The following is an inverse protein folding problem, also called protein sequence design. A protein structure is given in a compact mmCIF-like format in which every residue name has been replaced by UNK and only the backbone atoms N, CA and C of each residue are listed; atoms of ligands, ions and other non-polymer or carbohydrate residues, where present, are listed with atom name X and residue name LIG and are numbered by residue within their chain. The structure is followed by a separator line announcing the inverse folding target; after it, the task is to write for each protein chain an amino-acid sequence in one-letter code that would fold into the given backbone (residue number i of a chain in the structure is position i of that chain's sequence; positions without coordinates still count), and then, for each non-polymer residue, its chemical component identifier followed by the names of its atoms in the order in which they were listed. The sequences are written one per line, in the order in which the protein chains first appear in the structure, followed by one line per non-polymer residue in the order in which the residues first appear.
data_IF_945134585256
#
_entry.id   IF_945134585256
#
_cell.length_a   1.000
_cell.length_b   1.000
_cell.length_c   1.000
_cell.angle_alpha   90.00
_cell.angle_beta   90.00
_cell.angle_gamma   90.00
#
_symmetry.space_group_name_H-M   'P 1'
#
loop_
_entity.id
_entity.type
_entity.pdbx_description
1 polymer ?
#
# COMPACT_ATOMS: atom_id res chain seq x y z
N UNK A 1 5.89 -2.29 -40.06
CA UNK A 1 6.36 -2.90 -38.76
C UNK A 1 7.71 -2.54 -38.78
N UNK A 2 8.30 -3.12 -37.46
CA UNK A 2 9.44 -2.47 -36.69
C UNK A 2 9.87 -3.58 -35.87
N UNK A 3 11.11 -4.11 -36.60
CA UNK A 3 12.09 -4.52 -35.61
C UNK A 3 13.09 -4.29 -34.30
N UNK A 4 12.76 -3.95 -33.93
CA UNK A 4 13.54 -4.03 -32.29
C UNK A 4 14.39 -4.73 -31.91
N UNK A 5 15.89 -4.64 -32.13
CA UNK A 5 17.14 -5.31 -32.13
C UNK A 5 17.04 -5.57 -30.33
N UNK A 6 16.99 -4.60 -29.67
CA UNK A 6 17.21 -4.05 -28.00
C UNK A 6 16.91 -3.00 -27.69
N UNK A 7 16.44 -2.65 -26.24
CA UNK A 7 16.06 -1.95 -25.82
C UNK A 7 16.49 -1.51 -24.10
N UNK A 8 17.16 -0.43 -24.04
CA UNK A 8 17.91 -0.46 -22.92
C UNK A 8 17.59 0.86 -22.04
N UNK A 9 17.06 0.80 -20.81
CA UNK A 9 16.49 1.46 -20.04
C UNK A 9 16.93 1.96 -18.30
N UNK A 10 17.20 2.94 -18.25
CA UNK A 10 17.42 2.84 -16.27
C UNK A 10 16.67 4.07 -16.51
N UNK A 11 15.89 3.38 -15.06
CA UNK A 11 14.42 3.52 -14.28
C UNK A 11 14.62 4.13 -13.36
N UNK A 12 13.87 5.07 -12.63
CA UNK A 12 13.38 5.46 -11.37
C UNK A 12 12.03 5.47 -11.44
N UNK A 13 12.47 4.51 -10.01
CA UNK A 13 11.11 4.00 -9.11
C UNK A 13 10.14 5.31 -8.19
N UNK A 14 9.25 5.40 -8.11
CA UNK A 14 8.21 6.04 -7.03
C UNK A 14 7.24 5.26 -6.94
N UNK A 15 7.28 4.77 -5.04
CA UNK A 15 6.14 4.45 -4.78
C UNK A 15 4.82 4.88 -4.48
N UNK A 16 3.76 5.40 -5.45
CA UNK A 16 2.73 5.95 -5.57
C UNK A 16 1.52 5.60 -4.16
N UNK A 17 1.82 4.74 -3.42
CA UNK A 17 0.56 4.15 -2.46
C UNK A 17 0.72 2.47 -2.36
N UNK A 18 0.61 2.05 -1.16
CA UNK A 18 -0.15 0.97 -0.79
C UNK A 18 -1.79 0.28 -0.25
N UNK A 19 -1.77 -0.45 -1.41
CA UNK A 19 -3.19 -0.72 -1.20
C UNK A 19 -3.87 -0.61 -0.17
N UNK A 20 -3.46 -1.22 1.05
CA UNK A 20 -4.14 -1.16 2.39
C UNK A 20 -3.21 -0.12 3.17
N UNK A 21 -3.63 0.91 3.32
CA UNK A 21 -3.26 2.27 4.45
C UNK A 21 -3.37 1.42 5.93
N UNK A 22 -4.42 0.83 6.14
CA UNK A 22 -4.17 0.30 7.50
C UNK A 22 -3.86 -1.35 7.51
N UNK A 23 -2.66 -1.79 6.53
CA UNK A 23 -2.34 -3.32 7.17
C UNK A 23 -0.52 -2.85 7.32
N UNK A 24 -0.47 -3.29 8.46
CA UNK A 24 1.14 -3.08 8.92
C UNK A 24 2.39 -3.42 7.60
N UNK A 25 2.08 -4.76 7.07
CA UNK A 25 2.32 -4.96 5.69
C UNK A 25 1.52 -5.22 4.40
N UNK A 26 1.35 -4.39 3.65
CA UNK A 26 0.82 -4.37 2.53
C UNK A 26 1.52 -5.62 1.35
N UNK A 27 0.38 -6.35 0.63
CA UNK A 27 0.92 -7.26 -0.25
C UNK A 27 0.81 -6.52 -1.15
N UNK A 28 0.10 -5.67 -1.67
CA UNK A 28 -0.50 -4.82 -3.15
C UNK A 28 0.35 -3.44 -3.09
N UNK A 29 1.34 -3.07 -3.55
CA UNK A 29 1.81 -1.42 -3.94
C UNK A 29 1.90 -1.25 -5.56
N UNK A 30 1.45 0.09 -5.53
CA UNK A 30 1.32 0.77 -6.73
C UNK A 30 2.13 1.61 -7.63
N UNK A 31 3.43 1.27 -8.07
CA UNK A 31 4.67 2.23 -8.36
C UNK A 31 4.59 3.11 -9.70
N UNK A 32 4.85 4.51 -9.78
CA UNK A 32 5.48 4.90 -10.94
C UNK A 32 6.79 5.14 -11.18
N UNK A 33 7.44 4.79 -12.61
CA UNK A 33 8.70 4.75 -13.13
C UNK A 33 8.27 5.76 -14.55
N UNK A 34 10.03 6.31 -14.30
CA UNK A 34 10.29 7.27 -14.76
C UNK A 34 11.96 7.01 -15.36
N UNK A 35 12.72 7.48 -17.05
CA UNK A 35 13.61 6.48 -17.11
C UNK A 35 14.49 7.44 -18.45
N UNK A 36 15.74 6.93 -18.57
CA UNK A 36 16.03 7.28 -19.98
C UNK A 36 16.48 6.10 -20.52
N UNK A 37 17.01 5.94 -21.50
CA UNK A 37 17.38 4.76 -22.19
C UNK A 37 17.67 4.99 -24.08
N UNK A 38 17.95 3.84 -24.48
CA UNK A 38 18.17 3.73 -25.84
C UNK A 38 17.36 2.57 -26.27
N UNK A 39 17.03 2.89 -27.74
CA UNK A 39 16.43 1.65 -28.71
C UNK A 39 17.06 1.58 -29.58
N UNK A 40 17.22 0.60 -30.22
CA UNK A 40 17.76 -0.10 -31.44
C UNK A 40 16.96 -0.80 -32.32
N UNK A 41 16.67 -0.42 -33.39
CA UNK A 41 15.26 -1.37 -34.33
C UNK A 41 15.56 -0.80 -35.57
N UNK A 42 14.94 -1.93 -36.12
CA UNK A 42 15.35 -1.49 -38.35
C UNK A 42 13.50 -1.13 -38.58
N UNK A 43 12.92 -0.03 -39.08
CA UNK A 43 11.94 0.05 -39.50
C UNK A 43 11.62 -0.61 -41.23
N UNK A 44 10.41 -1.36 -41.12
CA UNK A 44 10.25 -1.95 -42.56
C UNK A 44 9.18 -1.64 -42.92
N UNK A 45 8.97 -0.82 -44.39
CA UNK A 45 7.57 -0.63 -44.89
C UNK A 45 6.91 -1.66 -45.46
N UNK A 46 5.57 -2.03 -45.59
CA UNK A 46 5.23 -2.98 -46.62
C UNK A 46 4.16 -2.24 -47.76
N UNK A 47 4.03 -2.65 -48.94
CA UNK A 47 2.92 -2.12 -49.74
C UNK A 47 1.74 -3.35 -49.29
N UNK A 48 0.84 -3.03 -49.47
CA UNK A 48 -0.31 -3.59 -49.87
C UNK A 48 -0.93 -4.82 -49.27
N UNK A 49 -0.25 -4.62 -47.91
CA UNK A 49 -1.25 -5.77 -46.47
C UNK A 49 -0.23 -6.76 -46.53
N UNK A 50 1.54 -6.08 -46.59
CA UNK A 50 2.86 -6.78 -46.41
C UNK A 50 2.99 -7.84 -47.16
N UNK A 51 2.98 -7.68 -48.34
CA UNK A 51 3.35 -8.60 -48.99
C UNK A 51 5.09 -8.78 -49.67
N UNK A 52 5.35 -7.35 -49.99
CA UNK A 52 6.18 -6.46 -50.74
C UNK A 52 6.95 -5.49 -49.61
N UNK A 53 8.27 -5.74 -49.91
CA UNK A 53 8.79 -4.72 -48.98
C UNK A 53 9.16 -3.13 -49.59
N UNK A 54 8.98 -2.63 -49.41
CA UNK A 54 9.24 -1.20 -50.52
C UNK A 54 11.07 -1.14 -50.18
N UNK A 55 11.90 -1.82 -51.16
CA UNK A 55 12.99 -1.55 -51.36
C UNK A 55 13.44 -0.11 -52.37
N UNK A 56 13.26 0.29 -51.71
CA UNK A 56 14.34 1.76 -52.43
C UNK A 56 14.42 2.49 -53.76
N UNK A 57 13.31 2.32 -54.07
CA UNK A 57 12.64 3.07 -55.48
C UNK A 57 11.33 3.46 -55.63
N UNK A 58 10.91 4.40 -54.72
CA UNK A 58 9.84 5.14 -55.18
C UNK A 58 9.73 6.74 -55.30
N UNK A 59 10.72 7.01 -56.18
CA UNK A 59 10.46 8.42 -56.55
C UNK A 59 9.55 8.97 -57.06
N UNK A 60 8.55 8.98 -57.09
CA UNK A 60 6.73 9.35 -56.99
C UNK A 60 6.34 9.88 -55.64
N UNK A 61 6.44 8.84 -54.96
CA UNK A 61 6.45 9.49 -53.77
C UNK A 61 7.02 10.56 -52.65
N UNK A 62 8.41 10.42 -53.57
CA UNK A 62 9.59 11.77 -52.66
C UNK A 62 9.14 13.53 -52.41
N UNK A 63 8.00 13.13 -53.16
CA UNK A 63 7.54 14.92 -53.00
C UNK A 63 6.73 14.49 -51.31
N UNK A 64 6.18 13.95 -51.33
CA UNK A 64 5.22 13.85 -50.01
C UNK A 64 5.94 13.82 -48.53
N UNK A 65 7.03 12.47 -48.03
CA UNK A 65 7.88 12.51 -47.46
C UNK A 65 9.43 12.19 -48.19
N UNK A 66 9.79 12.63 -47.11
CA UNK A 66 11.25 13.25 -47.25
C UNK A 66 12.05 12.36 -47.17
N UNK A 67 12.21 10.80 -46.74
CA UNK A 67 13.09 9.93 -47.04
C UNK A 67 12.35 8.86 -46.28
N UNK A 68 12.10 7.17 -46.99
CA UNK A 68 11.97 5.93 -46.30
C UNK A 68 13.52 5.57 -45.97
N UNK A 69 13.79 5.42 -44.85
CA UNK A 69 14.86 5.06 -43.78
C UNK A 69 14.95 3.47 -43.18
N UNK A 70 15.63 2.45 -43.84
CA UNK A 70 15.37 1.24 -43.67
C UNK A 70 16.86 0.65 -42.59
N UNK A 71 17.65 1.57 -42.47
CA UNK A 71 18.95 1.20 -41.81
C UNK A 71 18.60 1.33 -40.42
N UNK A 72 19.53 0.35 -39.40
CA UNK A 72 19.82 0.48 -38.48
C UNK A 72 19.79 1.33 -37.66
N UNK A 73 18.91 1.83 -36.69
CA UNK A 73 18.83 3.31 -36.26
C UNK A 73 18.63 2.68 -34.67
N UNK A 74 19.52 4.03 -34.22
CA UNK A 74 19.97 4.02 -32.69
C UNK A 74 19.53 5.33 -32.26
N UNK A 75 18.22 5.63 -30.92
CA UNK A 75 17.24 6.50 -30.75
C UNK A 75 17.31 6.42 -28.95
N UNK A 76 17.44 7.84 -28.55
CA UNK A 76 16.95 8.22 -27.07
C UNK A 76 15.45 7.66 -26.93
N UNK A 77 15.37 7.25 -25.62
CA UNK A 77 13.99 7.09 -25.07
C UNK A 77 13.57 7.43 -23.71
N UNK A 78 12.19 7.81 -23.59
CA UNK A 78 12.17 8.22 -21.93
C UNK A 78 10.89 7.53 -22.03
N UNK A 79 11.00 6.78 -21.20
CA UNK A 79 9.68 5.93 -20.89
C UNK A 79 9.23 6.55 -19.26
N UNK A 80 7.63 6.17 -19.55
CA UNK A 80 7.10 6.48 -18.56
C UNK A 80 5.95 5.06 -18.02
N UNK A 81 6.33 4.62 -16.77
CA UNK A 81 5.48 3.61 -16.81
C UNK A 81 5.00 4.10 -15.43
N UNK A 82 3.26 3.00 -15.41
CA UNK A 82 2.98 2.92 -14.52
C UNK A 82 2.69 1.23 -13.69
N UNK A 83 3.05 0.46 -12.88
CA UNK A 83 2.57 -0.76 -12.60
C UNK A 83 2.27 -1.07 -11.39
N UNK A 84 2.05 -2.41 -11.00
CA UNK A 84 1.09 -3.16 -10.13
C UNK A 84 2.19 -4.31 -9.48
N UNK A 85 2.54 -4.10 -8.23
CA UNK A 85 3.45 -5.08 -7.89
C UNK A 85 2.94 -5.90 -6.26
N UNK A 86 2.82 -7.19 -6.81
CA UNK A 86 2.34 -7.94 -5.41
C UNK A 86 3.34 -9.10 -4.81
N UNK A 87 3.45 -9.26 -3.52
CA UNK A 87 3.96 -9.94 -2.79
C UNK A 87 3.33 -10.94 -2.29
N UNK A 88 4.18 -12.13 -3.37
CA UNK A 88 3.53 -13.36 -3.23
C UNK A 88 4.45 -13.86 -2.01
N UNK A 89 6.16 -13.88 -1.46
CA UNK A 89 7.16 -14.19 -0.25
C UNK A 89 7.46 -12.86 0.16
N UNK A 90 8.35 -13.27 0.91
CA UNK A 90 8.93 -12.76 1.88
C UNK A 90 10.34 -12.21 0.57
N UNK A 91 10.67 -13.08 -0.58
CA UNK A 91 11.77 -12.65 -0.83
C UNK A 91 11.28 -12.32 -2.59
N UNK A 92 9.82 -12.54 -2.82
CA UNK A 92 9.41 -13.07 -4.50
C UNK A 92 7.98 -12.02 -4.53
N UNK A 93 8.15 -11.43 -5.58
CA UNK A 93 7.28 -10.56 -5.56
C UNK A 93 6.47 -10.25 -7.84
N UNK A 94 5.33 -10.63 -7.85
CA UNK A 94 4.86 -10.39 -9.04
C UNK A 94 4.44 -8.61 -9.30
N UNK A 95 5.20 -8.52 -10.85
CA UNK A 95 5.08 -7.15 -11.25
C UNK A 95 4.05 -7.46 -12.85
N UNK A 96 3.58 -6.23 -12.75
CA UNK A 96 2.60 -5.90 -14.07
C UNK A 96 3.04 -4.40 -14.14
N UNK A 97 3.40 -3.93 -15.37
CA UNK A 97 3.94 -2.61 -15.58
C UNK A 97 3.22 -2.16 -17.15
N UNK A 98 2.68 -1.53 -17.35
CA UNK A 98 2.13 -0.44 -18.22
C UNK A 98 3.66 0.47 -18.31
N UNK A 99 3.95 0.65 -19.54
CA UNK A 99 5.04 1.44 -19.94
C UNK A 99 4.46 2.50 -21.36
N UNK A 100 4.92 3.43 -21.62
CA UNK A 100 4.95 4.24 -22.28
C UNK A 100 5.84 4.82 -22.54
N UNK A 101 6.08 4.95 -24.12
CA UNK A 101 7.91 5.41 -24.66
C UNK A 101 7.60 6.06 -25.48
N UNK A 102 8.24 7.46 -25.27
CA UNK A 102 8.48 8.72 -26.34
C UNK A 102 9.84 8.36 -27.15
N UNK A 103 9.78 8.58 -28.13
CA UNK A 103 11.13 8.77 -29.00
C UNK A 103 11.08 10.06 -29.32
N UNK A 104 12.56 10.46 -29.69
CA UNK A 104 13.13 11.54 -30.18
C UNK A 104 13.03 11.71 -31.77
N UNK A 105 12.51 10.66 -32.60
CA UNK A 105 12.05 10.97 -33.62
C UNK A 105 11.33 10.37 -34.70
N UNK A 106 10.54 11.04 -35.93
CA UNK A 106 9.88 10.34 -36.27
C UNK A 106 10.02 9.27 -37.64
N UNK A 107 10.63 8.10 -36.99
CA UNK A 107 11.42 6.86 -38.01
C UNK A 107 11.09 5.09 -37.62
N UNK A 108 10.00 5.27 -36.49
CA UNK A 108 9.83 4.21 -35.61
C UNK A 108 9.34 3.08 -36.92
N UNK A 109 8.22 3.89 -37.96
CA UNK A 109 6.99 3.07 -38.66
C UNK A 109 7.71 3.68 -39.66
N UNK A 110 8.67 4.16 -40.26
CA UNK A 110 9.54 3.61 -41.65
C UNK A 110 9.34 5.23 -42.10
N UNK A 111 8.32 6.09 -41.72
CA UNK A 111 8.57 7.28 -42.49
C UNK A 111 8.56 8.35 -41.83
N UNK A 112 9.43 9.13 -42.31
CA UNK A 112 10.32 10.56 -41.98
C UNK A 112 9.55 11.19 -42.51
N UNK A 113 8.69 12.60 -41.85
CA UNK A 113 8.09 13.41 -42.18
C UNK A 113 8.42 14.94 -41.60
N UNK A 114 9.37 15.69 -42.13
CA UNK A 114 9.86 16.83 -41.52
C UNK A 114 8.60 17.84 -41.10
N UNK A 115 8.73 17.90 -39.39
CA UNK A 115 8.11 18.60 -39.13
C UNK A 115 6.71 17.85 -38.51
N UNK A 116 7.04 16.18 -38.45
CA UNK A 116 5.63 15.38 -37.84
C UNK A 116 6.14 15.28 -36.03
N UNK A 117 5.03 14.98 -35.31
CA UNK A 117 5.49 14.42 -34.18
C UNK A 117 5.97 13.30 -34.05
N UNK A 118 6.89 13.08 -32.72
CA UNK A 118 7.76 11.76 -32.54
C UNK A 118 6.50 10.80 -32.60
N UNK A 119 7.89 9.36 -32.55
CA UNK A 119 7.07 8.07 -32.53
C UNK A 119 7.00 8.01 -30.98
N UNK A 120 5.53 7.53 -30.52
CA UNK A 120 5.70 6.99 -29.27
C UNK A 120 5.25 5.38 -29.71
N UNK A 121 5.41 4.48 -28.81
CA UNK A 121 5.20 3.05 -28.47
C UNK A 121 4.97 2.71 -26.93
N UNK A 122 3.99 1.67 -26.69
CA UNK A 122 3.83 1.34 -25.74
C UNK A 122 3.87 -0.52 -25.59
N UNK A 123 3.99 -0.89 -24.06
CA UNK A 123 3.64 -2.39 -23.77
C UNK A 123 3.51 -2.38 -22.56
N UNK A 124 3.08 -3.67 -22.51
CA UNK A 124 2.52 -3.91 -21.09
C UNK A 124 3.52 -5.78 -20.94
N UNK A 125 3.83 -5.31 -19.59
CA UNK A 125 5.34 -6.70 -19.02
C UNK A 125 4.35 -7.08 -17.47
N UNK A 126 4.60 -8.43 -17.40
CA UNK A 126 4.56 -9.26 -16.45
C UNK A 126 6.25 -9.43 -16.01
N UNK A 127 6.77 -9.50 -14.87
CA UNK A 127 7.66 -9.90 -14.44
C UNK A 127 7.57 -10.73 -13.13
N UNK A 128 8.70 -11.29 -12.60
CA UNK A 128 8.90 -11.80 -11.26
C UNK A 128 10.20 -11.18 -10.97
N UNK A 129 9.75 -10.48 -9.99
CA UNK A 129 11.02 -9.81 -9.09
C UNK A 129 11.24 -10.80 -7.86
N UNK A 130 13.18 -10.99 -7.67
CA UNK A 130 13.70 -11.38 -6.72
C UNK A 130 14.67 -10.80 -5.71
N UNK A 131 14.06 -10.55 -4.42
CA UNK A 131 14.49 -9.40 -3.34
C UNK A 131 15.99 -10.01 -2.69
N UNK A 132 16.64 -9.37 -3.03
CA UNK A 132 18.28 -10.11 -2.36
C UNK A 132 18.52 -9.51 -0.92
N UNK A 133 18.35 -9.95 0.41
CA UNK A 133 19.08 -9.40 1.44
C UNK A 133 18.08 -10.12 2.69
N UNK A 134 18.93 -10.32 3.27
CA UNK A 134 18.04 -10.55 5.07
C UNK A 134 17.25 -9.75 5.92
N UNK A 135 17.30 -8.40 4.97
CA UNK A 135 16.24 -7.43 5.83
C UNK A 135 14.81 -8.00 6.02
N UNK A 136 14.27 -7.95 6.84
CA UNK A 136 12.80 -8.52 7.18
C UNK A 136 11.59 -7.25 6.38
N UNK A 137 12.43 -6.18 5.90
CA UNK A 137 11.14 -5.26 5.67
C UNK A 137 12.30 -4.82 4.14
N UNK A 138 12.11 -4.74 3.40
CA UNK A 138 12.32 -4.09 1.99
C UNK A 138 11.79 -2.96 1.89
N UNK A 139 12.32 -1.72 1.51
CA UNK A 139 12.26 -0.22 2.05
C UNK A 139 10.97 0.00 0.82
N UNK A 140 10.25 -0.79 -0.11
CA UNK A 140 9.12 -1.14 -1.11
C UNK A 140 7.96 -1.38 -0.42
N UNK A 141 8.34 -1.78 0.85
CA UNK A 141 6.65 -2.62 1.13
C UNK A 141 6.84 -1.56 2.57
N UNK A 142 7.57 -1.42 3.50
CA UNK A 142 8.00 -0.21 4.39
C UNK A 142 6.72 1.12 4.43
N UNK A 143 5.68 0.77 4.97
CA UNK A 143 4.44 1.90 5.50
C UNK A 143 5.78 3.02 6.49
N UNK A 144 6.20 4.12 5.86
CA UNK A 144 6.52 5.17 7.32
C UNK A 144 5.75 5.72 8.00
N UNK A 145 4.41 5.10 8.10
CA UNK A 145 3.22 5.61 9.30
C UNK A 145 3.10 4.69 10.04
N UNK A 146 3.71 3.60 9.55
CA UNK A 146 3.82 2.12 10.92
C UNK A 146 3.98 2.46 11.97
N UNK A 147 4.97 3.26 12.15
CA UNK A 147 5.09 3.60 14.36
C UNK A 147 4.09 3.69 14.50
N UNK A 148 3.53 5.08 13.70
CA UNK A 148 2.16 5.72 14.29
C UNK A 148 1.34 4.73 14.50
N UNK A 149 0.45 4.14 13.31
CA UNK A 149 -0.19 3.40 13.23
C UNK A 149 -0.23 1.99 14.79
N UNK A 150 0.93 1.72 14.82
CA UNK A 150 1.73 1.28 16.32
C UNK A 150 0.88 1.51 17.41
N UNK A 151 1.70 2.99 17.38
CA UNK A 151 1.37 3.86 18.79
C UNK A 151 -0.27 3.88 18.81
N UNK A 152 -1.35 4.06 17.98
CA UNK A 152 -2.41 4.43 17.93
C UNK A 152 -3.01 3.43 18.17
N UNK A 153 -3.11 2.01 17.86
CA UNK A 153 -3.45 0.32 18.02
C UNK A 153 -2.73 -0.22 19.90
N UNK A 154 -2.08 0.54 19.95
CA UNK A 154 -1.52 0.76 21.50
C UNK A 154 -1.88 1.21 22.53
N UNK A 155 -2.51 2.86 22.06
CA UNK A 155 -3.12 3.91 22.42
C UNK A 155 -4.67 3.33 22.69
N UNK A 156 -5.16 2.55 21.57
CA UNK A 156 -6.51 2.01 21.70
C UNK A 156 -6.59 1.04 22.46
N UNK A 157 -5.46 -0.29 22.51
CA UNK A 157 -6.30 -1.04 23.73
C UNK A 157 -5.78 -0.74 24.80
N UNK A 158 -4.62 0.12 25.17
CA UNK A 158 -5.54 0.59 26.83
C UNK A 158 -6.25 1.47 27.09
N UNK A 159 -6.94 2.17 26.21
CA UNK A 159 -7.83 2.80 26.62
C UNK A 159 -9.07 1.85 26.13
N UNK A 160 -9.21 1.15 25.68
CA UNK A 160 -10.29 0.05 26.18
C UNK A 160 -9.84 -0.67 27.41
N UNK A 161 -8.93 -1.10 27.71
CA UNK A 161 -8.95 -1.36 28.63
C UNK A 161 -9.04 -0.40 30.48
N UNK A 162 -8.88 0.89 30.08
CA UNK A 162 -9.15 2.13 30.79
C UNK A 162 -10.61 2.36 31.15
N UNK A 163 -11.36 1.84 29.79
CA UNK A 163 -13.20 2.57 30.04
C UNK A 163 -13.66 1.02 30.10
N UNK A 164 -13.12 -0.47 29.98
CA UNK A 164 -13.67 -1.82 30.31
C UNK A 164 -14.29 -1.87 31.98
N UNK A 165 -15.69 -1.92 32.06
CA UNK A 165 -16.18 -1.71 33.02
C UNK A 165 -16.96 -3.21 33.30
N UNK A 166 -17.01 -4.19 33.74
CA UNK A 166 -16.92 -5.64 33.30
C UNK A 166 -18.27 -6.02 34.05
N UNK A 167 -18.91 -5.25 35.78
CA UNK A 167 -19.82 -5.55 36.29
C UNK A 167 -20.61 -4.45 36.16
N UNK A 168 -20.72 -3.31 35.51
CA UNK A 168 -21.42 -1.64 35.34
C UNK A 168 -21.54 -0.79 36.70
N UNK A 169 -20.93 -1.30 37.56
CA UNK A 169 -20.78 -0.03 38.61
C UNK A 169 -20.26 1.31 38.63
N UNK A 170 -19.84 0.94 37.69
CA UNK A 170 -19.12 2.61 37.66
C UNK A 170 -17.88 2.85 37.31
N UNK A 171 -17.11 1.95 38.05
CA UNK A 171 -15.69 2.26 37.95
C UNK A 171 -15.17 0.93 36.85
N UNK A 172 -14.00 1.70 36.03
CA UNK A 172 -13.49 0.68 35.24
C UNK A 172 -12.69 -0.40 35.59
N UNK A 173 -12.38 -1.75 35.09
CA UNK A 173 -11.68 -2.69 35.63
C UNK A 173 -10.43 -2.98 35.74
N UNK A 174 -10.07 -1.75 35.17
CA UNK A 174 -8.50 -1.67 35.81
C UNK A 174 -8.35 -0.68 37.00
N UNK A 175 -9.26 0.00 37.70
CA UNK A 175 -9.11 1.19 38.62
C UNK A 175 -10.04 0.27 40.13
N UNK A 176 -10.67 -0.79 39.49
CA UNK A 176 -11.64 -1.28 39.89
C UNK A 176 -11.00 -2.21 41.08
N UNK A 177 -11.21 -2.62 42.52
CA UNK A 177 -10.78 -3.18 43.49
C UNK A 177 -11.77 -4.28 43.74
N UNK A 178 -13.26 -4.28 43.61
CA UNK A 178 -13.75 -5.12 43.72
C UNK A 178 -14.95 -5.74 42.16
N UNK A 179 -14.05 -6.37 41.49
CA UNK A 179 -14.26 -6.49 39.88
C UNK A 179 -15.72 -7.15 39.78
N UNK A 180 -16.57 -7.78 40.60
CA UNK A 180 -17.81 -8.35 40.89
C UNK A 180 -18.77 -7.74 41.41
N UNK A 181 -19.12 -6.78 41.64
CA UNK A 181 -19.74 -5.76 42.70
C UNK A 181 -21.43 -5.93 41.90
N UNK A 182 -22.11 -6.36 42.77
CA UNK A 182 -23.70 -6.36 42.04
C UNK A 182 -23.94 -5.36 41.60
N UNK A 183 -25.04 -6.05 40.44
CA UNK A 183 -25.39 -4.75 39.17
C UNK A 183 -26.13 -3.93 40.25
N UNK A 184 -26.31 -2.44 40.27
CA UNK A 184 -27.15 -1.58 40.70
C UNK A 184 -27.05 -1.13 42.39
N UNK A 185 -25.91 -1.76 42.38
CA UNK A 185 -24.97 -1.40 43.72
C UNK A 185 -24.12 0.37 43.67
N UNK A 186 -24.34 0.85 44.59
CA UNK A 186 -23.43 2.02 44.56
C UNK A 186 -21.97 2.05 45.42
N UNK A 187 -21.03 1.99 44.51
CA UNK A 187 -19.30 1.81 45.09
C UNK A 187 -18.61 3.35 45.47
N UNK A 188 -17.66 3.01 46.35
CA UNK A 188 -16.49 4.16 45.59
C UNK A 188 -16.20 4.42 44.95
N UNK A 189 -15.20 5.91 44.70
CA UNK A 189 -14.65 6.12 43.59
C UNK A 189 -13.51 5.27 43.07
N UNK A 190 -12.97 3.72 44.14
CA UNK A 190 -11.65 2.98 43.70
C UNK A 190 -12.85 1.70 43.50
N UNK A 191 -14.23 1.49 43.00
CA UNK A 191 -14.49 -0.15 43.00
C UNK A 191 -15.07 -0.56 44.11
N UNK A 192 -14.73 -0.10 45.61
CA UNK A 192 -15.56 -0.48 46.77
C UNK A 192 -16.32 -0.16 47.45
N UNK A 193 -17.07 -1.48 47.60
CA UNK A 193 -18.79 -1.47 47.85
C UNK A 193 -18.67 -0.78 49.51
N UNK A 194 -19.96 0.11 48.99
CA UNK A 194 -20.22 0.96 50.45
C UNK A 194 -20.72 0.05 51.48
N UNK A 195 -20.14 0.51 52.66
CA UNK A 195 -20.48 -0.18 54.07
C UNK A 195 -21.04 1.17 54.59
N UNK A 196 -22.37 1.33 54.82
CA UNK A 196 -22.68 2.21 55.50
C UNK A 196 -22.66 3.00 56.97
N UNK A 197 -22.74 1.86 57.56
CA UNK A 197 -22.53 1.59 59.06
C UNK A 197 -21.15 1.46 59.23
N UNK A 198 -20.53 0.68 58.99
CA UNK A 198 -19.40 0.79 58.92
C UNK A 198 -18.91 -0.28 59.66
N UNK A 199 -20.23 -1.44 59.82
CA UNK A 199 -19.60 -3.07 60.58
C UNK A 199 -18.71 -3.84 60.18
N UNK A 200 -18.65 -3.65 58.21
CA UNK A 200 -17.57 -4.29 58.00
C UNK A 200 -18.43 -5.22 56.92
N UNK A 201 -19.59 -5.39 56.31
CA UNK A 201 -20.28 -6.11 55.68
C UNK A 201 -21.04 -4.98 54.61
N UNK A 202 -20.38 -5.12 53.50
CA UNK A 202 -21.00 -4.44 52.43
C UNK A 202 -23.03 -4.41 52.07
N UNK A 203 -23.34 -2.80 51.43
CA UNK A 203 -24.65 -2.40 51.98
C UNK A 203 -25.43 -4.00 50.95
N UNK A 204 -25.12 -4.25 49.93
CA UNK A 204 -25.50 -5.02 49.29
C UNK A 204 -25.48 -6.41 49.91
N UNK A 205 -24.72 -7.36 50.72
CA UNK A 205 -24.99 -8.15 51.31
C UNK A 205 -25.44 -8.07 52.97
N UNK A 206 -25.85 -7.21 53.41
CA UNK A 206 -25.92 -6.38 55.03
C UNK A 206 -27.24 -6.33 55.09
N UNK A 207 -27.93 -7.41 55.87
CA UNK A 207 -29.52 -7.54 56.34
C UNK A 207 -29.94 -6.42 56.78
N UNK A 208 -28.97 -5.54 57.95
CA UNK A 208 -28.90 -4.22 58.49
C UNK A 208 -28.63 -2.87 58.47
N UNK A 209 -28.36 -2.81 57.10
CA UNK A 209 -27.67 -1.67 56.08
C UNK A 209 -27.27 -0.44 57.06
N UNK A 210 -28.10 -0.28 58.15
CA UNK A 210 -28.16 1.13 58.90
C UNK A 210 -28.19 0.69 60.64
N UNK A 211 -27.19 0.05 60.70
CA UNK A 211 -27.13 -0.91 62.46
C UNK A 211 -26.46 0.79 63.67
N UNK A 212 -26.84 0.30 64.25
CA UNK A 212 -25.78 1.83 64.90
C UNK A 212 -24.31 1.32 65.17
N UNK A 213 -23.22 1.95 64.95
CA UNK A 213 -22.08 2.37 64.67
C UNK A 213 -21.92 1.64 66.39
N UNK A 214 -20.90 0.98 65.87
CA UNK A 214 -19.97 -0.39 66.76
C UNK A 214 -21.21 -1.15 67.43
N UNK A 215 -22.64 -1.57 66.68
CA UNK A 215 -22.94 -2.90 67.11
C UNK A 215 -22.10 -4.13 67.09
N UNK A 216 -22.24 -5.14 67.81
CA UNK A 216 -21.59 -6.36 67.54
C UNK A 216 -22.57 -7.32 66.60
N UNK A 217 -22.26 -7.35 65.01
CA UNK A 217 -23.01 -8.33 64.07
C UNK A 217 -22.61 -9.50 64.14
N UNK A 218 -23.39 -10.48 63.48
CA UNK A 218 -22.88 -11.23 63.09
C UNK A 218 -22.62 -11.67 61.10
N UNK A 219 -21.99 -12.17 60.57
CA UNK A 219 -21.59 -12.17 59.14
C UNK A 219 -22.50 -12.40 58.13
N UNK A 220 -23.96 -11.63 58.68
CA UNK A 220 -25.05 -11.57 57.99
C UNK A 220 -25.24 -9.75 58.20
N UNK A 221 -24.94 -8.94 59.00
CA UNK A 221 -24.52 -7.75 59.41
C UNK A 221 -26.18 -7.42 60.40
N UNK A 222 -26.32 -8.10 61.36
CA UNK A 222 -27.47 -8.32 62.50
C UNK A 222 -27.01 -8.37 63.38
#
# INVERSE_FOLDING_TARGET
NTDVHYDITLNAYFPLGNVAFLKRTPNLAIYGAVGAGVINYTPHVYLDGGKDELTGIYSQYQQAYDTVDYSNTSELIIPFSVGVKYRIAKQFSLNAEYSLRTTNSDRMDGWYKLLSEDDDYSYLSLGLTYHIGRKEHVAEWYNPLYNMYADLYDMKDKMDLMTKDGDKDGVADYFDREPETPVGFKVYGDGTSIDSDGDGGPDFNDAEPFSPKLAVVDASGR
#
